data_IF_357203193001
#
_entry.id   IF_357203193001
#
_cell.length_a   1.000
_cell.length_b   1.000
_cell.length_c   1.000
_cell.angle_alpha   90.00
_cell.angle_beta   90.00
_cell.angle_gamma   90.00
#
_symmetry.space_group_name_H-M   'P 1'
#
loop_
_entity.id
_entity.type
_entity.pdbx_description
1 polymer ?
#
# COMPACT_ATOMS: atom_id res chain seq x y z
N UNK A 1 -14.98 -65.46 24.15
CA UNK A 1 -14.38 -64.04 24.56
C UNK A 1 -13.10 -64.36 23.89
N UNK A 2 -13.37 -64.34 22.63
CA UNK A 2 -12.03 -64.35 21.06
C UNK A 2 -12.49 -63.28 20.19
N UNK A 3 -13.69 -62.72 20.35
CA UNK A 3 -14.14 -61.77 19.82
C UNK A 3 -13.60 -60.37 19.81
N UNK A 4 -13.27 -60.26 21.43
CA UNK A 4 -13.68 -58.94 22.05
C UNK A 4 -12.23 -57.91 21.52
N UNK A 5 -11.09 -59.29 21.66
CA UNK A 5 -9.44 -58.68 21.55
C UNK A 5 -9.56 -58.49 19.45
N UNK A 6 -10.34 -58.84 18.93
CA UNK A 6 -9.99 -58.80 17.40
C UNK A 6 -10.75 -56.90 16.97
N UNK A 7 -11.66 -57.23 17.73
CA UNK A 7 -12.37 -55.50 17.68
C UNK A 7 -11.48 -54.66 18.19
N UNK A 8 -10.74 -55.00 19.39
CA UNK A 8 -10.48 -53.52 19.95
C UNK A 8 -9.05 -53.54 19.01
N UNK A 9 -8.09 -54.62 18.53
CA UNK A 9 -7.27 -54.42 17.31
C UNK A 9 -7.51 -53.51 16.25
N UNK A 10 -9.06 -53.65 15.65
CA UNK A 10 -9.13 -53.20 14.57
C UNK A 10 -9.32 -51.82 14.61
N UNK A 11 -9.87 -51.32 16.34
CA UNK A 11 -10.25 -49.59 15.96
C UNK A 11 -8.99 -49.23 16.02
N UNK A 12 -7.77 -49.94 17.02
CA UNK A 12 -6.34 -49.47 17.13
C UNK A 12 -6.04 -49.46 15.79
N UNK A 13 -6.19 -49.72 15.15
CA UNK A 13 -5.43 -49.55 13.55
C UNK A 13 -6.21 -48.77 12.57
N UNK A 14 -7.24 -48.56 12.65
CA UNK A 14 -8.06 -47.47 12.49
C UNK A 14 -8.33 -46.05 12.94
N UNK A 15 -7.67 -45.87 14.04
CA UNK A 15 -7.24 -45.15 14.90
C UNK A 15 -6.13 -44.18 14.44
N UNK A 16 -4.67 -45.39 14.06
CA UNK A 16 -3.49 -45.02 13.61
C UNK A 16 -3.68 -44.45 12.45
N UNK A 17 -4.37 -45.15 11.33
CA UNK A 17 -4.49 -45.07 10.18
C UNK A 17 -4.85 -43.20 10.17
N UNK A 18 -5.82 -42.79 10.63
CA UNK A 18 -6.23 -41.60 10.34
C UNK A 18 -5.30 -40.76 11.22
N UNK A 19 -4.69 -41.07 12.32
CA UNK A 19 -3.61 -40.41 12.47
C UNK A 19 -2.53 -39.99 11.69
N UNK A 20 -2.44 -40.93 10.91
CA UNK A 20 -1.45 -40.66 10.02
C UNK A 20 -1.82 -39.70 8.79
N UNK A 21 -3.16 -39.35 8.17
CA UNK A 21 -3.85 -38.98 7.12
C UNK A 21 -3.57 -37.31 7.72
N UNK A 22 -3.86 -37.09 8.92
CA UNK A 22 -3.53 -35.81 9.32
C UNK A 22 -2.12 -34.93 9.51
N UNK A 23 -1.03 -36.09 9.27
CA UNK A 23 0.23 -35.79 8.83
C UNK A 23 0.85 -35.33 7.73
N UNK A 24 -0.08 -34.91 6.98
CA UNK A 24 0.81 -34.60 5.81
C UNK A 24 0.50 -32.97 5.75
N UNK A 25 1.61 -32.94 6.26
CA UNK A 25 1.93 -30.93 5.78
C UNK A 25 3.18 -31.43 4.24
N UNK A 26 1.86 -30.36 3.47
CA UNK A 26 2.35 -29.85 2.33
C UNK A 26 3.62 -30.08 1.73
N UNK A 27 4.18 -30.45 1.42
CA UNK A 27 5.84 -31.11 1.13
C UNK A 27 6.43 -29.66 0.15
N UNK A 28 6.54 -28.62 0.44
CA UNK A 28 6.59 -27.04 -0.34
C UNK A 28 8.24 -27.47 -0.91
N UNK A 29 9.20 -28.40 -0.43
CA UNK A 29 10.30 -28.71 -0.94
C UNK A 29 10.45 -28.47 -2.22
N UNK A 30 11.42 -27.46 -2.84
CA UNK A 30 11.45 -27.35 -4.34
C UNK A 30 10.73 -26.28 -5.03
N UNK A 31 9.67 -25.50 -4.05
CA UNK A 31 8.75 -24.46 -4.61
C UNK A 31 9.39 -23.08 -3.83
N UNK A 32 9.71 -22.28 -4.93
CA UNK A 32 10.40 -21.06 -5.26
C UNK A 32 12.02 -21.24 -4.61
N UNK A 33 12.71 -20.23 -4.70
CA UNK A 33 14.29 -20.12 -4.56
C UNK A 33 14.33 -18.58 -3.64
N UNK A 34 15.23 -18.79 -2.95
CA UNK A 34 16.04 -17.66 -2.35
C UNK A 34 16.44 -16.65 -3.47
N UNK A 35 15.90 -15.22 -3.48
CA UNK A 35 16.12 -14.31 -4.29
C UNK A 35 17.79 -13.83 -4.12
N UNK A 36 17.87 -13.73 -5.50
CA UNK A 36 19.07 -13.26 -5.38
C UNK A 36 19.37 -11.52 -5.18
N UNK A 37 20.34 -11.08 -5.34
CA UNK A 37 20.62 -9.88 -4.51
C UNK A 37 19.95 -9.06 -5.84
N UNK A 38 20.52 -9.16 -7.28
CA UNK A 38 19.81 -8.10 -8.00
C UNK A 38 18.30 -8.34 -8.60
N UNK A 39 17.98 -9.74 -8.32
CA UNK A 39 16.14 -9.67 -8.74
C UNK A 39 15.65 -9.11 -7.05
N UNK A 40 16.31 -9.25 -6.24
CA UNK A 40 15.61 -8.36 -5.04
C UNK A 40 16.12 -6.54 -5.41
N UNK A 41 17.23 -6.23 -5.84
CA UNK A 41 16.61 -4.69 -6.39
C UNK A 41 16.14 -4.80 -7.51
N UNK A 42 15.88 -5.41 -8.23
CA UNK A 42 15.23 -5.25 -9.78
C UNK A 42 13.52 -5.01 -9.28
N UNK A 43 13.03 -5.60 -7.63
CA UNK A 43 11.39 -5.35 -7.75
C UNK A 43 11.12 -4.45 -6.87
N UNK A 44 12.94 -3.44 -6.09
CA UNK A 44 12.89 -2.46 -4.75
C UNK A 44 12.78 -1.34 -5.73
N UNK A 45 11.49 -0.74 -6.22
CA UNK A 45 11.23 0.28 -6.76
C UNK A 45 10.57 1.04 -5.36
N UNK A 46 10.23 0.55 -4.76
CA UNK A 46 9.11 1.13 -3.85
C UNK A 46 9.94 2.24 -3.17
N UNK A 47 9.09 3.60 -3.42
CA UNK A 47 9.37 4.36 -2.14
C UNK A 47 9.27 4.79 -0.75
N UNK A 48 9.79 4.83 -0.15
CA UNK A 48 9.54 4.34 1.50
C UNK A 48 8.99 6.18 2.29
N UNK A 49 8.26 6.03 3.38
CA UNK A 49 8.36 7.04 4.26
C UNK A 49 9.69 8.03 4.48
N UNK A 50 10.63 8.18 4.30
CA UNK A 50 11.98 8.21 4.64
C UNK A 50 12.13 8.72 3.07
N UNK A 51 11.72 8.75 2.13
CA UNK A 51 11.99 8.93 0.75
C UNK A 51 13.94 8.90 0.42
N UNK A 52 14.22 7.39 1.05
CA UNK A 52 15.26 7.24 0.92
C UNK A 52 15.70 7.19 -0.63
N UNK A 53 15.08 6.52 -1.32
CA UNK A 53 15.13 5.53 -2.65
C UNK A 53 14.24 6.85 -3.68
N UNK A 54 14.43 7.71 -3.51
CA UNK A 54 14.18 8.81 -4.28
C UNK A 54 15.11 8.95 -5.16
N UNK A 55 14.32 9.33 -6.49
CA UNK A 55 15.70 9.51 -7.51
C UNK A 55 16.02 10.87 -7.33
N UNK A 56 16.96 11.68 -8.17
CA UNK A 56 17.65 13.10 -8.39
C UNK A 56 16.29 13.05 -9.02
N UNK A 57 16.06 14.80 -8.73
CA UNK A 57 15.12 15.58 -9.67
C UNK A 57 14.22 16.55 -8.75
N UNK A 58 13.47 17.55 -9.02
CA UNK A 58 12.88 18.05 -8.49
C UNK A 58 11.57 19.10 -9.12
N UNK A 59 10.51 19.54 -8.81
CA UNK A 59 9.56 20.69 -9.58
C UNK A 59 8.49 20.94 -8.53
N UNK A 60 8.21 21.75 -9.45
CA UNK A 60 6.91 23.40 -9.07
C UNK A 60 5.35 22.68 -9.09
N UNK A 61 4.46 23.90 -8.27
CA UNK A 61 3.08 23.28 -8.23
C UNK A 61 2.97 24.07 -9.99
N UNK A 62 3.95 25.30 -10.23
CA UNK A 62 2.98 25.84 -11.67
C UNK A 62 3.87 24.80 -12.84
N UNK A 63 4.76 23.87 -12.85
CA UNK A 63 5.26 22.84 -13.72
C UNK A 63 3.97 21.80 -13.58
N UNK A 64 3.79 21.13 -12.32
CA UNK A 64 2.77 19.97 -12.31
C UNK A 64 1.60 20.90 -13.22
N UNK A 65 1.13 21.84 -12.84
CA UNK A 65 -0.71 22.33 -13.26
C UNK A 65 -0.18 21.87 -14.95
N UNK A 66 0.52 22.43 -15.93
CA UNK A 66 0.79 22.25 -17.02
C UNK A 66 1.08 20.74 -17.42
N UNK A 67 1.82 19.65 -16.63
CA UNK A 67 1.83 18.56 -16.96
C UNK A 67 0.43 17.73 -16.32
N UNK A 68 0.01 18.08 -15.20
CA UNK A 68 -1.46 17.88 -15.20
C UNK A 68 -2.76 17.95 -16.08
N UNK A 69 -2.98 19.38 -16.70
CA UNK A 69 -3.62 19.61 -17.68
C UNK A 69 -3.25 18.25 -19.04
N UNK A 70 -2.28 17.87 -19.36
CA UNK A 70 -2.12 17.62 -20.28
C UNK A 70 -2.16 15.78 -20.36
N UNK A 71 -1.83 15.23 -18.75
CA UNK A 71 -1.94 13.93 -18.90
C UNK A 71 -2.54 13.63 -17.69
N UNK A 72 -3.45 14.38 -17.38
CA UNK A 72 -3.79 13.59 -16.02
C UNK A 72 -5.17 14.03 -15.96
N UNK A 73 -5.67 15.32 -16.27
CA UNK A 73 -7.63 16.15 -16.06
C UNK A 73 -8.34 15.49 -16.80
N UNK A 74 -7.99 14.85 -17.96
CA UNK A 74 -9.11 13.74 -18.70
C UNK A 74 -9.94 12.91 -17.44
N UNK A 75 -8.78 11.96 -16.37
CA UNK A 75 -9.51 10.72 -15.85
C UNK A 75 -9.76 11.70 -14.50
N UNK A 76 -9.03 12.67 -13.70
CA UNK A 76 -8.96 13.24 -12.69
C UNK A 76 -9.60 14.76 -12.59
N UNK A 77 -9.79 15.25 -13.47
CA UNK A 77 -11.09 16.72 -14.05
C UNK A 77 -9.98 17.60 -14.03
N UNK A 78 -10.61 18.91 -14.68
CA UNK A 78 -9.18 19.62 -14.62
C UNK A 78 -8.85 20.24 -13.33
N UNK A 79 -9.18 20.80 -11.98
CA UNK A 79 -8.81 20.67 -10.76
C UNK A 79 -8.13 19.93 -9.92
N UNK A 80 -8.94 18.79 -11.11
CA UNK A 80 -8.46 17.36 -9.47
C UNK A 80 -9.45 17.13 -9.14
N UNK A 81 -10.50 17.77 -8.88
CA UNK A 81 -11.96 17.33 -8.43
C UNK A 81 -12.87 16.10 -8.53
N UNK A 82 -11.79 14.89 -9.58
CA UNK A 82 -12.35 13.61 -9.84
C UNK A 82 -13.41 13.97 -10.89
N UNK A 83 -13.82 12.48 -11.32
CA UNK A 83 -14.67 12.28 -12.72
C UNK A 83 -15.17 10.85 -12.71
N UNK A 84 -16.08 10.13 -13.51
CA UNK A 84 -16.41 8.87 -13.77
C UNK A 84 -14.96 7.99 -14.28
N UNK A 85 -14.13 8.63 -14.30
CA UNK A 85 -13.08 7.96 -15.09
C UNK A 85 -11.98 7.65 -13.53
N UNK A 86 -11.91 8.78 -13.13
CA UNK A 86 -10.37 8.93 -11.64
C UNK A 86 -11.08 9.65 -10.83
N UNK A 87 -10.99 9.30 -9.44
CA UNK A 87 -11.10 9.84 -8.61
C UNK A 87 -10.67 11.23 -7.68
N UNK A 88 -11.01 11.76 -7.24
CA UNK A 88 -10.75 13.29 -6.83
C UNK A 88 -9.20 12.56 -6.26
N UNK A 89 -8.63 13.89 -6.23
CA UNK A 89 -7.10 14.05 -5.72
C UNK A 89 -7.24 15.38 -5.30
N UNK A 90 -7.94 16.26 -5.10
CA UNK A 90 -7.76 17.33 -5.09
C UNK A 90 -9.18 18.00 -4.27
N UNK A 91 -9.13 18.42 -2.89
CA UNK A 91 -10.20 18.76 -2.05
C UNK A 91 -10.57 17.35 -1.15
N UNK A 92 -11.58 17.73 -0.35
CA UNK A 92 -12.61 16.59 0.48
C UNK A 92 -11.83 16.26 1.78
N UNK A 93 -11.29 17.51 2.39
CA UNK A 93 -11.12 17.66 3.53
C UNK A 93 -12.22 17.80 4.75
N UNK A 94 -12.75 16.06 4.92
CA UNK A 94 -13.81 15.49 5.80
C UNK A 94 -12.91 15.73 7.21
N UNK A 95 -13.77 15.40 8.25
CA UNK A 95 -13.29 14.67 9.12
C UNK A 95 -13.88 13.00 8.76
N UNK A 96 -12.20 12.39 9.15
CA UNK A 96 -12.42 11.06 8.95
C UNK A 96 -13.23 10.20 10.10
N UNK A 97 -13.84 10.94 10.71
CA UNK A 97 -14.53 10.01 12.10
C UNK A 97 -16.28 10.14 12.08
N UNK A 98 -16.49 10.45 10.81
CA UNK A 98 -17.62 10.05 10.55
C UNK A 98 -18.15 8.85 9.89
N UNK A 99 -19.41 8.43 10.04
CA UNK A 99 -19.89 7.21 9.78
C UNK A 99 -19.75 6.65 8.46
N UNK A 100 -19.92 7.83 7.42
CA UNK A 100 -18.95 7.24 5.94
C UNK A 100 -18.22 8.53 5.69
N UNK A 101 -16.70 8.16 6.10
CA UNK A 101 -15.81 8.47 5.81
C UNK A 101 -15.56 8.77 4.33
N UNK A 102 -15.15 10.00 3.69
CA UNK A 102 -14.53 10.50 2.33
C UNK A 102 -13.16 10.43 2.29
N UNK A 103 -12.24 9.16 2.14
CA UNK A 103 -10.70 8.95 2.32
C UNK A 103 -10.88 9.68 1.09
N UNK A 104 -9.26 10.86 1.40
CA UNK A 104 -9.15 11.21 0.03
C UNK A 104 -7.79 11.28 0.38
N UNK A 105 -6.62 12.33 -0.80
CA UNK A 105 -5.38 12.10 -0.36
C UNK A 105 -4.74 12.89 0.69
N UNK A 106 -5.84 14.07 0.53
CA UNK A 106 -5.51 15.11 1.78
C UNK A 106 -5.89 14.92 3.27
N UNK A 107 -6.88 13.78 3.43
CA UNK A 107 -6.90 13.87 4.24
C UNK A 107 -7.03 12.48 5.07
N UNK A 108 -6.75 11.58 3.94
CA UNK A 108 -6.26 10.33 4.80
C UNK A 108 -4.23 9.43 4.80
N UNK A 109 -3.85 10.33 3.38
CA UNK A 109 -2.68 9.70 3.45
C UNK A 109 -1.69 9.93 4.32
N UNK A 110 -0.92 9.50 5.08
CA UNK A 110 -0.05 9.74 5.97
C UNK A 110 1.55 10.75 5.43
N UNK A 111 1.67 10.23 4.23
CA UNK A 111 3.12 10.57 3.53
C UNK A 111 2.87 11.29 1.92
N UNK A 112 3.82 12.14 2.23
CA UNK A 112 4.00 12.92 0.85
C UNK A 112 4.26 12.33 -0.55
N UNK A 113 5.76 11.50 0.14
CA UNK A 113 6.44 9.95 -0.78
C UNK A 113 5.33 9.26 -1.17
N UNK A 114 4.41 8.95 -0.67
CA UNK A 114 3.35 7.77 -1.35
C UNK A 114 2.80 8.32 -2.50
N UNK A 115 2.36 9.70 -2.14
CA UNK A 115 1.64 10.47 -3.79
C UNK A 115 3.00 10.19 -4.80
N UNK A 116 4.18 10.41 -4.55
CA UNK A 116 5.26 10.37 -6.07
C UNK A 116 5.17 9.07 -5.88
N UNK A 117 5.52 8.42 -5.41
CA UNK A 117 5.35 6.43 -5.52
C UNK A 117 4.32 6.42 -6.58
N UNK A 118 3.26 6.62 -5.80
CA UNK A 118 1.79 6.15 -7.04
C UNK A 118 2.28 6.61 -8.15
N UNK A 119 2.14 7.63 -8.50
CA UNK A 119 2.69 8.60 -9.90
C UNK A 119 3.40 8.15 -11.01
N UNK A 120 4.62 7.62 -9.68
CA UNK A 120 5.28 6.99 -10.63
C UNK A 120 4.96 5.31 -10.89
N UNK A 121 4.73 5.19 -10.36
CA UNK A 121 4.75 3.40 -10.67
C UNK A 121 3.40 3.13 -11.35
N UNK A 122 2.57 3.75 -10.77
CA UNK A 122 1.04 3.19 -11.15
C UNK A 122 0.23 4.60 -12.61
N UNK A 123 0.92 5.61 -12.68
CA UNK A 123 0.08 6.67 -13.54
C UNK A 123 0.88 7.22 -14.50
N UNK A 124 0.12 7.38 -15.71
CA UNK A 124 -1.08 7.17 -15.70
C UNK A 124 -1.11 5.66 -16.50
N UNK A 125 -2.25 4.64 -16.27
CA UNK A 125 -2.52 4.11 -16.76
C UNK A 125 -2.43 3.62 -17.71
N UNK A 126 -1.45 2.23 -17.82
CA UNK A 126 -1.52 1.42 -19.18
C UNK A 126 -0.03 2.65 -19.91
N UNK A 127 0.49 3.31 -19.30
CA UNK A 127 1.74 4.26 -19.58
C UNK A 127 2.68 4.70 -18.42
N UNK A 128 2.96 3.76 -17.59
CA UNK A 128 3.27 3.52 -16.40
C UNK A 128 4.71 4.81 -16.36
N UNK A 129 5.13 4.63 -17.47
CA UNK A 129 6.89 4.31 -17.54
C UNK A 129 7.00 6.14 -18.29
N UNK A 130 6.05 7.00 -18.62
CA UNK A 130 5.92 8.27 -19.21
C UNK A 130 6.29 9.39 -18.58
N UNK A 131 6.83 9.34 -17.41
CA UNK A 131 6.87 11.01 -16.70
C UNK A 131 8.52 9.95 -15.90
N UNK A 132 9.31 11.28 -16.07
CA UNK A 132 10.35 11.59 -15.70
C UNK A 132 10.61 12.02 -14.32
N UNK A 133 11.41 11.53 -13.26
CA UNK A 133 11.59 11.72 -12.01
C UNK A 133 11.07 12.99 -11.46
N UNK A 134 11.56 14.37 -12.44
CA UNK A 134 11.03 15.79 -12.65
C UNK A 134 9.34 15.80 -12.28
N UNK A 135 9.16 15.56 -13.75
CA UNK A 135 7.37 15.76 -13.67
C UNK A 135 6.67 14.87 -12.56
N UNK A 136 7.40 13.65 -12.13
CA UNK A 136 6.31 13.17 -11.29
C UNK A 136 6.66 14.05 -9.49
N UNK A 137 8.14 14.58 -9.54
CA UNK A 137 7.72 15.84 -8.45
C UNK A 137 7.03 16.99 -8.79
N UNK A 138 6.97 17.56 -10.08
CA UNK A 138 6.07 18.73 -10.31
C UNK A 138 4.72 18.28 -10.01
N UNK A 139 4.14 17.13 -10.71
CA UNK A 139 2.91 16.83 -10.20
C UNK A 139 2.44 16.71 -9.18
N UNK A 140 3.40 15.82 -8.57
CA UNK A 140 3.44 15.78 -6.45
C UNK A 140 3.28 17.12 -5.92
N UNK A 141 3.88 18.51 -6.38
CA UNK A 141 4.17 19.70 -6.23
C UNK A 141 2.61 20.37 -5.95
N UNK A 142 2.03 19.84 -7.50
CA UNK A 142 0.81 21.00 -7.76
C UNK A 142 -0.26 20.02 -6.99
N UNK A 143 0.12 18.90 -6.54
CA UNK A 143 -1.62 18.26 -5.93
C UNK A 143 -1.19 18.90 -4.76
N UNK A 144 -0.58 18.88 -4.04
CA UNK A 144 0.13 19.28 -2.41
C UNK A 144 -0.45 20.64 -1.90
N UNK A 145 -0.11 21.61 -3.49
CA UNK A 145 -0.35 22.72 -3.44
C UNK A 145 -1.78 22.64 -3.58
N UNK A 146 -2.12 22.59 -4.13
CA UNK A 146 -3.78 22.96 -4.80
C UNK A 146 -4.74 22.10 -3.18
N UNK A 147 -4.21 21.01 -2.68
CA UNK A 147 -4.22 20.93 -1.21
C UNK A 147 -4.02 21.53 0.03
N UNK A 148 -3.92 22.80 -0.60
CA UNK A 148 -2.95 23.70 0.49
C UNK A 148 -2.00 23.51 1.72
N UNK A 149 -1.22 22.16 1.34
CA UNK A 149 -0.07 21.75 2.30
C UNK A 149 0.73 22.36 1.80
N UNK A 150 1.26 22.52 0.80
CA UNK A 150 2.38 23.39 0.87
C UNK A 150 1.99 24.56 0.10
N UNK A 151 3.05 25.62 -0.18
CA UNK A 151 3.00 26.87 -0.99
C UNK A 151 3.11 26.88 -2.08
N UNK A 152 2.62 27.83 -3.55
CA UNK A 152 2.69 27.66 -4.79
C UNK A 152 4.65 27.56 -5.05
N UNK A 153 5.44 28.50 -4.86
CA UNK A 153 6.24 28.52 -4.92
C UNK A 153 7.68 27.72 -4.59
N UNK A 154 6.65 26.63 -3.55
CA UNK A 154 8.16 25.93 -3.17
C UNK A 154 8.26 24.45 -4.18
N UNK A 155 9.74 24.35 -3.85
CA UNK A 155 10.45 23.56 -4.49
C UNK A 155 10.03 22.34 -4.04
N UNK A 156 9.90 20.78 -4.76
CA UNK A 156 9.65 20.06 -4.03
C UNK A 156 10.84 19.17 -4.83
N UNK A 157 11.77 18.25 -4.17
CA UNK A 157 12.89 17.47 -4.50
C UNK A 157 12.87 16.23 -3.34
N UNK A 158 14.26 15.34 -3.46
CA UNK A 158 14.22 14.66 -2.93
C UNK A 158 14.59 14.51 -1.11
N UNK A 159 14.63 15.73 -1.01
CA UNK A 159 15.25 16.16 0.30
C UNK A 159 14.36 16.90 1.32
N UNK A 160 13.13 17.96 0.12
CA UNK A 160 11.85 18.22 0.64
C UNK A 160 10.56 17.68 0.79
N UNK A 161 10.49 16.70 -0.18
CA UNK A 161 9.44 15.72 0.01
C UNK A 161 9.27 15.27 1.01
N UNK A 162 10.28 14.22 1.45
CA UNK A 162 9.60 13.58 3.13
C UNK A 162 9.41 14.45 4.16
N UNK A 163 9.81 15.58 4.01
CA UNK A 163 9.91 16.70 5.51
C UNK A 163 8.42 17.22 5.28
N UNK A 164 7.17 16.96 4.15
CA UNK A 164 5.82 17.90 4.10
C UNK A 164 5.33 17.19 5.23
N UNK A 165 4.99 18.11 6.02
CA UNK A 165 3.82 17.31 6.91
C UNK A 165 2.22 17.01 6.01
N UNK A 166 2.14 16.05 6.34
CA UNK A 166 0.63 16.10 5.58
C UNK A 166 -0.23 15.79 6.34
N UNK A 167 -1.63 16.40 6.89
CA UNK A 167 -2.56 16.44 7.88
C UNK A 167 -3.09 15.13 8.29
N UNK A 168 -2.76 14.10 7.85
CA UNK A 168 -2.81 12.82 9.10
C UNK A 168 -1.89 12.00 8.74
N UNK A 169 -0.94 12.86 9.28
CA UNK A 169 0.80 12.20 9.17
C UNK A 169 0.71 11.74 10.64
N UNK A 170 0.32 11.74 11.47
CA UNK A 170 0.05 11.32 13.22
C UNK A 170 -1.56 10.42 13.52
N UNK A 171 -2.11 9.98 12.44
CA UNK A 171 -3.65 9.64 12.41
C UNK A 171 -3.42 8.08 12.67
N UNK A 172 -2.39 7.39 12.19
CA UNK A 172 -2.70 6.03 11.78
C UNK A 172 -1.84 5.54 13.19
N UNK A 173 -2.65 4.76 14.07
CA UNK A 173 -2.28 4.05 15.06
C UNK A 173 -1.54 2.33 14.83
N UNK A 174 -0.40 1.64 15.39
CA UNK A 174 -0.30 0.23 14.96
C UNK A 174 -1.61 -0.43 15.83
N UNK A 175 -2.07 -1.64 14.62
CA UNK A 175 -2.99 -2.61 15.03
C UNK A 175 -2.33 -3.05 16.05
N UNK A 176 -2.91 -2.96 17.42
CA UNK A 176 -3.03 -4.15 18.58
C UNK A 176 -3.65 -4.70 18.23
N UNK A 177 -2.88 -6.50 18.87
CA UNK A 177 -3.94 -7.81 18.51
C UNK A 177 -5.00 -7.87 19.92
N UNK A 178 -5.10 -7.19 21.03
CA UNK A 178 -6.14 -6.97 21.58
C UNK A 178 -7.48 -5.74 20.97
N UNK A 179 -7.05 -5.15 19.87
CA UNK A 179 -8.06 -4.59 19.06
C UNK A 179 -9.02 -5.33 18.25
N UNK A 180 -8.03 -6.01 17.48
CA UNK A 180 -8.49 -7.66 16.96
C UNK A 180 -10.05 -8.67 17.17
N UNK A 181 -10.90 -7.94 17.14
CA UNK A 181 -12.03 -8.88 17.34
C UNK A 181 -11.74 -10.68 16.80
N UNK A 182 -12.21 -11.51 17.78
CA UNK A 182 -12.35 -12.88 17.25
C UNK A 182 -11.08 -13.45 16.01
N UNK A 183 -9.65 -12.83 17.14
CA UNK A 183 -8.36 -13.36 16.59
C UNK A 183 -8.35 -14.78 16.29
N UNK A 184 -8.69 -15.77 17.18
CA UNK A 184 -9.25 -17.00 16.85
C UNK A 184 -9.61 -17.60 15.48
N UNK A 185 -10.94 -17.07 15.27
CA UNK A 185 -11.49 -17.06 14.05
C UNK A 185 -10.55 -16.40 12.93
N UNK A 186 -9.59 -15.70 12.96
CA UNK A 186 -8.48 -15.92 11.93
C UNK A 186 -7.14 -16.70 12.08
N UNK A 187 -7.53 -17.69 12.59
CA UNK A 187 -6.09 -18.49 12.64
C UNK A 187 -4.96 -17.88 13.67
N UNK A 188 -5.54 -16.82 14.46
CA UNK A 188 -4.15 -16.21 15.56
C UNK A 188 -4.26 -16.89 16.58
N UNK A 189 -3.67 -18.03 17.22
CA UNK A 189 -4.02 -18.49 18.27
C UNK A 189 -2.28 -17.78 19.56
N UNK A 190 -2.47 -17.59 20.93
CA UNK A 190 -1.77 -16.74 21.74
C UNK A 190 -0.78 -15.80 21.25
N UNK A 191 -1.09 -15.28 20.39
CA UNK A 191 -0.71 -13.91 20.12
C UNK A 191 0.60 -13.63 18.49
N UNK A 192 0.10 -15.24 18.16
CA UNK A 192 0.73 -15.27 16.81
C UNK A 192 -0.27 -15.66 15.79
N UNK A 193 0.18 -14.84 14.42
CA UNK A 193 -0.85 -14.68 13.15
C UNK A 193 -0.63 -15.65 12.18
N UNK A 194 -0.95 -16.81 11.05
CA UNK A 194 -0.07 -17.12 10.28
C UNK A 194 0.44 -16.38 9.32
#
# INVERSE_FOLDING_TARGET
MRCSKLSFALAILGLAACAAAFAQTANYAGVGHTPSKDEIQAWNDSIGPEGKELPPGSGTAKQGQEIFANKCAACHGPGGEGSQLGPRLVGGRGALNTPTPSRTLANYWPFATTIWDYINRAMPPKRQDSLGASDVYALTAFILFRNEIISEGQVIDAKSLPKVKMPNRDGFIPERLEDIHNLKARGCDAGHCP
#
